data_IF_190191827351
#
_entry.id   IF_190191827351
#
_cell.length_a   1.000
_cell.length_b   1.000
_cell.length_c   1.000
_cell.angle_alpha   90.00
_cell.angle_beta   90.00
_cell.angle_gamma   90.00
#
_symmetry.space_group_name_H-M   'P 1'
#
loop_
_entity.id
_entity.type
_entity.pdbx_description
1 polymer ?
#
# COMPACT_ATOMS: atom_id res chain seq x y z
N UNK A 1 53.20 -30.25 36.13
CA UNK A 1 52.18 -30.78 34.82
C UNK A 1 51.32 -29.52 35.36
N UNK A 2 51.37 -28.77 33.79
CA UNK A 2 50.60 -27.50 33.80
C UNK A 2 49.54 -28.07 32.96
N UNK A 3 48.18 -27.91 33.27
CA UNK A 3 47.46 -27.92 32.25
C UNK A 3 46.53 -26.65 31.47
N UNK A 4 46.46 -26.71 30.37
CA UNK A 4 46.35 -25.58 29.90
C UNK A 4 44.93 -25.35 29.47
N UNK A 5 44.41 -24.71 29.55
CA UNK A 5 42.70 -24.39 29.31
C UNK A 5 42.69 -23.86 28.59
N UNK A 6 42.47 -24.25 27.55
CA UNK A 6 41.21 -24.03 25.91
C UNK A 6 40.52 -23.02 25.95
N UNK A 7 40.29 -22.03 25.83
CA UNK A 7 39.29 -20.97 26.10
C UNK A 7 38.91 -21.06 24.43
N UNK A 8 37.60 -21.67 24.44
CA UNK A 8 36.99 -21.83 22.70
C UNK A 8 36.00 -20.15 23.60
N UNK A 9 36.56 -19.27 22.17
CA UNK A 9 35.57 -18.60 22.19
C UNK A 9 35.03 -18.69 21.09
N UNK A 10 33.70 -18.67 20.91
CA UNK A 10 32.57 -18.64 20.20
C UNK A 10 32.36 -17.33 19.43
N UNK A 11 32.94 -16.61 18.68
CA UNK A 11 32.71 -15.73 17.45
C UNK A 11 30.75 -16.18 16.89
N UNK A 12 30.00 -15.31 17.97
CA UNK A 12 28.48 -14.93 17.47
C UNK A 12 28.53 -14.15 16.01
N UNK A 13 28.64 -14.90 14.84
CA UNK A 13 28.17 -14.01 13.54
C UNK A 13 26.62 -13.14 13.51
N UNK A 14 26.94 -12.48 13.77
CA UNK A 14 25.74 -11.48 13.55
C UNK A 14 25.53 -11.18 11.89
N UNK A 15 24.47 -12.15 11.42
CA UNK A 15 24.13 -12.11 10.45
C UNK A 15 23.09 -11.19 10.18
N UNK A 16 23.58 -9.76 9.73
CA UNK A 16 22.80 -8.95 9.27
C UNK A 16 21.99 -9.19 7.80
N UNK A 17 20.76 -9.01 7.80
CA UNK A 17 19.98 -9.39 6.74
C UNK A 17 20.05 -8.09 5.83
N UNK A 18 20.38 -7.64 5.54
CA UNK A 18 20.57 -6.53 4.85
C UNK A 18 19.17 -6.52 3.80
N UNK A 19 17.84 -5.76 4.80
CA UNK A 19 16.67 -6.17 4.02
C UNK A 19 16.85 -5.27 2.08
N UNK A 20 17.04 -5.89 1.27
CA UNK A 20 17.30 -5.11 -0.07
C UNK A 20 16.13 -4.29 -0.28
N UNK A 21 16.06 -3.57 0.07
CA UNK A 21 14.91 -2.75 -0.31
C UNK A 21 14.83 -2.14 -1.78
N UNK A 22 14.12 -3.11 -2.77
CA UNK A 22 13.38 -2.84 -3.82
C UNK A 22 13.14 -1.25 -3.86
N UNK A 23 13.88 -0.38 -4.32
CA UNK A 23 13.29 1.13 -4.15
C UNK A 23 12.36 1.30 -5.57
N UNK A 24 11.06 0.08 -5.58
CA UNK A 24 10.21 0.44 -6.73
C UNK A 24 9.44 1.70 -6.38
N UNK A 25 8.25 1.95 -7.19
CA UNK A 25 7.15 3.35 -7.03
C UNK A 25 6.89 3.70 -5.20
N UNK A 26 7.03 2.73 -4.40
CA UNK A 26 6.42 2.67 -3.27
C UNK A 26 4.73 2.16 -3.48
N UNK A 27 4.97 1.39 -4.58
CA UNK A 27 3.25 1.25 -4.63
C UNK A 27 3.28 -0.42 -4.30
N UNK A 28 3.16 -0.98 -3.52
CA UNK A 28 2.52 -2.31 -3.61
C UNK A 28 1.47 -2.99 -4.33
N UNK A 29 1.29 -4.15 -5.39
CA UNK A 29 0.41 -4.71 -6.14
C UNK A 29 -0.60 -5.95 -5.53
N UNK A 30 -0.38 -6.24 -4.34
CA UNK A 30 -0.98 -7.37 -3.63
C UNK A 30 -1.64 -6.77 -1.98
N UNK A 31 -2.73 -6.90 -1.74
CA UNK A 31 -3.38 -6.52 -0.87
C UNK A 31 -3.29 -7.03 0.32
N UNK A 32 -3.08 -8.96 -0.20
CA UNK A 32 -3.24 -9.38 1.45
C UNK A 32 -1.82 -9.45 1.72
N UNK A 33 -0.61 -9.24 1.24
CA UNK A 33 0.58 -8.88 1.64
C UNK A 33 0.50 -7.62 2.52
N UNK A 34 0.32 -6.64 1.74
CA UNK A 34 0.27 -5.49 1.88
C UNK A 34 -0.43 -5.41 3.70
N UNK A 35 -1.86 -5.63 3.89
CA UNK A 35 -2.40 -6.52 5.32
C UNK A 35 -1.71 -7.04 6.14
N UNK A 36 -0.40 -7.81 5.28
CA UNK A 36 0.26 -8.61 6.52
C UNK A 36 1.47 -7.46 6.96
N UNK A 37 1.71 -6.67 6.35
CA UNK A 37 2.52 -5.68 6.08
C UNK A 37 2.13 -5.01 7.61
N UNK A 38 1.09 -4.04 7.30
CA UNK A 38 0.32 -3.40 8.10
C UNK A 38 0.07 -3.94 9.69
N UNK A 39 0.09 -4.90 9.77
CA UNK A 39 0.03 -5.61 11.23
C UNK A 39 1.37 -5.57 11.87
N UNK A 40 2.81 -5.69 10.94
CA UNK A 40 4.33 -5.66 11.40
C UNK A 40 4.46 -4.08 11.58
N UNK A 41 4.12 -3.39 10.50
CA UNK A 41 4.57 -1.86 10.88
C UNK A 41 3.47 -0.78 11.88
N UNK A 42 2.63 -1.52 12.07
CA UNK A 42 1.68 -0.99 12.52
C UNK A 42 0.94 0.69 11.84
N UNK A 43 0.90 -0.17 10.66
CA UNK A 43 0.30 1.30 9.66
C UNK A 43 -0.70 0.73 8.53
N UNK A 44 -1.77 2.00 8.74
CA UNK A 44 -2.77 1.61 8.07
C UNK A 44 -2.37 1.56 6.62
N UNK A 45 -3.48 0.67 5.22
CA UNK A 45 -3.37 0.79 3.78
C UNK A 45 -3.96 1.46 3.19
N UNK A 46 -3.56 2.25 2.42
CA UNK A 46 -4.46 2.32 1.29
C UNK A 46 -4.24 1.64 -0.35
N UNK A 47 -5.73 1.10 -0.64
CA UNK A 47 -5.73 0.58 -1.98
C UNK A 47 -6.58 1.78 -2.83
N UNK A 48 -5.83 1.76 -3.62
CA UNK A 48 -6.31 2.28 -5.11
C UNK A 48 -6.56 0.91 -5.97
N UNK A 49 -7.82 1.02 -6.23
CA UNK A 49 -8.56 0.07 -7.59
C UNK A 49 -8.76 1.15 -9.05
N UNK A 50 -8.17 0.55 -9.71
CA UNK A 50 -7.86 1.77 -10.74
C UNK A 50 -8.10 0.84 -12.46
N UNK A 51 -8.69 1.65 -13.65
CA UNK A 51 -8.19 1.02 -14.84
C UNK A 51 -7.17 2.22 -15.59
N UNK A 52 -6.04 1.62 -15.65
CA UNK A 52 -5.04 2.90 -16.02
C UNK A 52 -5.04 3.03 -17.37
N UNK A 53 -5.61 2.00 -18.15
CA UNK A 53 -5.68 2.27 -19.69
C UNK A 53 -6.98 2.73 -20.53
N UNK A 54 -8.33 2.43 -19.89
CA UNK A 54 -9.55 2.65 -20.34
C UNK A 54 -10.51 3.41 -19.27
N UNK A 55 -9.75 3.92 -18.34
CA UNK A 55 -11.63 4.82 -17.35
C UNK A 55 -10.55 6.07 -17.33
N UNK A 56 -11.04 7.31 -17.51
CA UNK A 56 -10.35 8.36 -17.95
C UNK A 56 -10.39 9.27 -16.94
N UNK A 57 -11.87 8.87 -15.71
CA UNK A 57 -11.19 9.19 -14.01
C UNK A 57 -10.35 8.45 -13.75
N UNK A 58 -9.94 7.51 -13.67
CA UNK A 58 -8.59 6.60 -13.36
C UNK A 58 -7.32 7.31 -13.35
N UNK A 59 -7.16 7.46 -15.18
CA UNK A 59 -6.46 8.20 -15.97
C UNK A 59 -5.82 9.72 -15.39
N UNK A 60 -6.85 10.58 -14.93
CA UNK A 60 -7.07 11.82 -14.55
C UNK A 60 -6.11 11.88 -13.05
N UNK A 61 -7.30 11.06 -12.46
CA UNK A 61 -6.03 10.78 -10.71
C UNK A 61 -4.80 10.37 -10.69
N UNK A 62 -4.61 9.26 -12.14
CA UNK A 62 -2.87 9.21 -11.60
C UNK A 62 -1.99 10.12 -11.87
N UNK A 63 -2.57 10.63 -13.17
CA UNK A 63 -1.89 12.21 -13.74
C UNK A 63 -1.54 13.32 -12.55
N UNK A 64 -2.53 13.80 -12.03
CA UNK A 64 -3.13 14.39 -10.89
C UNK A 64 -2.59 14.21 -9.61
N UNK A 65 -2.62 13.22 -9.46
CA UNK A 65 -2.30 13.34 -7.94
C UNK A 65 -1.31 11.79 -7.65
N UNK A 66 -1.92 10.61 -8.17
CA UNK A 66 -1.17 9.79 -7.68
C UNK A 66 0.45 9.18 -8.24
N UNK A 67 0.51 9.91 -9.85
CA UNK A 67 1.72 9.43 -9.75
C UNK A 67 2.93 10.78 -9.44
N UNK A 68 2.68 11.75 -8.83
CA UNK A 68 3.18 13.00 -8.30
C UNK A 68 4.27 12.70 -6.60
N UNK A 69 5.05 12.89 -6.96
CA UNK A 69 6.20 12.55 -6.03
C UNK A 69 5.81 13.05 -4.66
N UNK A 70 5.32 14.21 -4.44
CA UNK A 70 4.52 14.98 -3.49
C UNK A 70 3.24 14.10 -2.68
N UNK A 71 2.47 13.63 -3.18
CA UNK A 71 2.08 12.65 -3.19
C UNK A 71 2.22 11.28 -2.77
N UNK A 72 2.80 11.14 -3.23
CA UNK A 72 3.24 9.54 -2.71
C UNK A 72 4.32 9.88 -1.53
N UNK A 73 5.10 10.90 -1.46
CA UNK A 73 6.13 10.89 -0.37
C UNK A 73 5.43 11.12 0.57
N UNK A 74 4.33 11.81 0.77
CA UNK A 74 3.62 12.54 2.23
C UNK A 74 2.48 11.18 2.57
N UNK A 75 1.92 10.63 1.32
CA UNK A 75 0.97 9.65 1.83
C UNK A 75 1.72 8.03 2.50
N UNK A 76 3.11 7.58 1.91
CA UNK A 76 3.47 6.61 2.24
C UNK A 76 4.25 6.78 3.46
N UNK A 77 4.51 7.94 4.19
CA UNK A 77 4.36 7.97 5.63
C UNK A 77 3.44 7.76 6.63
N UNK A 78 2.14 7.80 6.21
CA UNK A 78 1.08 7.03 6.83
C UNK A 78 0.51 6.26 6.66
N UNK A 79 0.36 5.62 5.54
CA UNK A 79 -0.22 4.55 4.78
C UNK A 79 0.96 3.49 3.70
N UNK A 80 0.98 2.40 4.00
CA UNK A 80 1.08 1.50 3.08
C UNK A 80 0.42 1.76 1.37
N UNK A 81 0.72 1.85 0.33
CA UNK A 81 0.18 2.36 -0.76
C UNK A 81 -0.09 1.24 -1.15
N UNK A 82 -0.88 0.95 -2.10
CA UNK A 82 -1.86 -0.52 -2.82
C UNK A 82 -1.93 0.03 -4.06
N UNK A 83 -1.50 -0.48 -5.32
CA UNK A 83 -2.47 -0.11 -6.69
C UNK A 83 -3.03 -1.66 -6.79
N UNK A 84 -4.47 -1.98 -7.60
CA UNK A 84 -4.98 -3.26 -8.05
C UNK A 84 -5.37 -2.22 -9.64
N UNK A 85 -4.52 -2.20 -10.80
CA UNK A 85 -5.02 -2.33 -11.70
C UNK A 85 -5.60 -3.29 -12.77
N UNK A 86 -6.92 -3.40 -13.07
CA UNK A 86 -7.71 -3.34 -14.21
C UNK A 86 -7.63 -3.38 -15.62
N UNK A 87 -6.42 -3.75 -16.51
CA UNK A 87 -5.97 -2.93 -17.31
C UNK A 87 -6.40 -3.74 -18.63
N UNK A 88 -7.26 -3.02 -20.27
CA UNK A 88 -7.47 -3.60 -20.75
C UNK A 88 -6.22 -4.54 -21.98
N UNK A 89 -5.48 -3.69 -21.97
CA UNK A 89 -4.06 -4.28 -22.29
C UNK A 89 -3.49 -5.38 -22.11
N UNK A 90 -3.25 -5.72 -20.67
CA UNK A 90 -2.95 -6.91 -19.92
C UNK A 90 -4.11 -7.94 -19.24
N UNK A 91 -4.64 -8.44 -20.36
CA UNK A 91 -6.06 -9.84 -19.29
C UNK A 91 -5.60 -10.40 -19.02
N UNK A 92 -4.22 -10.92 -18.13
CA UNK A 92 -4.31 -11.76 -17.50
C UNK A 92 -4.15 -11.17 -16.16
N UNK A 93 -3.75 -9.47 -16.23
CA UNK A 93 -3.49 -9.05 -14.68
C UNK A 93 -5.27 -8.64 -14.65
N UNK A 94 -5.63 -8.20 -15.32
CA UNK A 94 -7.12 -7.96 -15.47
C UNK A 94 -8.28 -9.11 -14.36
N UNK A 95 -8.01 -10.41 -15.44
CA UNK A 95 -8.46 -11.18 -14.49
C UNK A 95 -8.08 -11.74 -13.15
N UNK A 96 -6.67 -11.41 -12.44
CA UNK A 96 -6.63 -11.99 -11.78
C UNK A 96 -7.07 -10.57 -10.71
N UNK A 97 -6.63 -9.20 -11.09
CA UNK A 97 -7.66 -8.38 -10.30
C UNK A 97 -8.57 -8.02 -10.07
N UNK A 98 -9.35 -8.56 -11.21
CA UNK A 98 -10.76 -8.79 -11.19
C UNK A 98 -11.86 -9.26 -9.86
N UNK A 99 -10.85 -10.64 -9.95
CA UNK A 99 -11.44 -11.15 -8.38
C UNK A 99 -10.74 -10.81 -7.34
N UNK A 100 -9.66 -9.88 -7.36
CA UNK A 100 -9.50 -8.87 -6.02
C UNK A 100 -10.80 -8.20 -6.08
N UNK A 101 -10.95 -6.55 -6.91
CA UNK A 101 -12.43 -6.37 -7.21
C UNK A 101 -13.59 -6.81 -5.99
N UNK A 102 -13.48 -8.38 -6.86
CA UNK A 102 -14.70 -9.05 -6.30
C UNK A 102 -14.62 -9.32 -4.67
N UNK A 103 -14.12 -9.72 -4.03
CA UNK A 103 -13.27 -9.81 -2.78
C UNK A 103 -13.51 -8.84 -2.11
N UNK A 104 -13.14 -7.99 -2.43
CA UNK A 104 -13.34 -6.37 -1.51
C UNK A 104 -14.38 -5.81 -1.87
N UNK A 105 -15.82 -6.19 -2.99
CA UNK A 105 -16.71 -5.54 -2.98
C UNK A 105 -16.74 -4.24 -3.65
N UNK A 106 -15.65 -4.34 -5.07
CA UNK A 106 -15.59 -2.69 -5.67
C UNK A 106 -16.03 -3.33 -6.54
N UNK A 107 -17.29 -2.22 -7.14
CA UNK A 107 -17.79 -2.18 -7.95
C UNK A 107 -17.56 -1.22 -9.20
N UNK A 108 -16.72 -0.39 -9.40
CA UNK A 108 -16.04 1.19 -9.87
C UNK A 108 -14.90 1.33 -9.76
N UNK A 109 -14.37 1.54 -10.48
CA UNK A 109 -13.36 2.12 -10.58
C UNK A 109 -13.12 3.80 -11.23
N UNK A 110 -12.49 5.04 -10.29
CA UNK A 110 -11.23 4.86 -9.21
C UNK A 110 -11.91 4.33 -8.00
N UNK A 111 -11.68 4.00 -7.36
CA UNK A 111 -12.18 3.63 -6.40
C UNK A 111 -10.89 3.58 -4.94
N UNK A 112 -11.11 4.27 -4.02
CA UNK A 112 -10.26 4.43 -3.26
C UNK A 112 -10.71 3.37 -1.62
N UNK A 113 -10.08 2.30 -1.00
CA UNK A 113 -10.39 1.44 0.06
C UNK A 113 -9.05 1.78 0.97
N UNK A 114 -9.73 1.99 2.61
CA UNK A 114 -8.86 2.37 3.40
C UNK A 114 -8.97 1.13 4.92
N UNK A 115 -7.88 0.29 5.05
CA UNK A 115 -7.88 -0.51 5.72
C UNK A 115 -6.78 -0.17 7.18
N UNK A 116 -7.19 -0.53 8.20
CA UNK A 116 -6.69 -0.23 9.59
C UNK A 116 -5.64 -1.06 9.54
N UNK A 117 -4.27 -0.77 10.17
CA UNK A 117 -3.43 -2.05 11.01
C UNK A 117 -3.69 -3.41 11.29
N UNK A 118 -5.52 -3.66 11.87
CA UNK A 118 -5.52 -4.78 11.65
C UNK A 118 -6.10 -5.24 11.07
N UNK A 119 -6.45 -5.18 9.38
CA UNK A 119 -7.04 -5.97 8.29
C UNK A 119 -8.59 -5.32 8.32
N UNK A 120 -9.21 -4.31 9.21
CA UNK A 120 -10.51 -4.03 8.72
C UNK A 120 -10.50 -2.59 7.83
N UNK A 121 -11.51 -3.23 7.04
CA UNK A 121 -12.05 -1.81 6.24
C UNK A 121 -12.41 -0.57 7.13
N UNK A 122 -12.24 0.71 6.80
CA UNK A 122 -12.40 1.81 7.75
C UNK A 122 -13.01 3.18 6.81
N UNK A 123 -12.70 2.86 5.86
CA UNK A 123 -13.66 3.65 4.42
C UNK A 123 -13.42 3.34 3.17
N UNK A 124 -14.58 4.11 2.60
CA UNK A 124 -14.05 3.92 1.11
C UNK A 124 -14.81 5.30 0.50
N UNK A 125 -14.05 5.59 -0.19
CA UNK A 125 -14.77 6.60 -1.42
C UNK A 125 -13.88 6.57 -3.11
N UNK A 126 -14.72 7.02 -4.10
CA UNK A 126 -13.82 7.48 -5.30
C UNK A 126 -13.25 8.66 -5.20
N UNK A 127 -12.08 8.44 -5.42
CA UNK A 127 -10.95 8.79 -5.82
C UNK A 127 -10.97 10.22 -6.66
N UNK A 128 -11.98 10.23 -7.67
CA UNK A 128 -12.14 10.97 -8.51
C UNK A 128 -12.64 12.65 -7.64
N UNK A 129 -13.27 12.60 -6.70
CA UNK A 129 -13.94 13.52 -5.81
C UNK A 129 -12.99 14.50 -5.13
N UNK A 130 -12.17 13.90 -5.19
CA UNK A 130 -10.55 14.78 -4.76
C UNK A 130 -9.05 14.56 -5.71
N UNK A 131 -9.42 15.90 -6.51
CA UNK A 131 -8.36 15.59 -7.89
C UNK A 131 -7.33 16.63 -7.78
N UNK A 132 -6.82 16.88 -6.54
CA UNK A 132 -5.37 17.38 -6.65
C UNK A 132 -4.76 16.59 -5.19
N UNK A 133 -3.48 16.70 -5.49
CA UNK A 133 -3.31 15.97 -3.85
C UNK A 133 -2.78 16.78 -2.76
N UNK A 134 -3.22 18.05 -2.60
CA UNK A 134 -3.56 18.48 -1.19
C UNK A 134 -5.07 18.33 -0.81
N UNK A 135 -5.80 17.95 -1.04
CA UNK A 135 -7.23 17.42 -1.34
C UNK A 135 -7.47 16.20 -1.18
N UNK A 136 -6.37 15.69 -1.62
CA UNK A 136 -6.61 14.29 -1.21
C UNK A 136 -5.83 13.89 -0.44
N UNK A 137 -4.68 14.24 0.26
CA UNK A 137 -4.25 14.46 1.62
C UNK A 137 -4.88 14.27 2.57
N UNK A 138 -5.55 15.53 2.80
CA UNK A 138 -6.59 16.17 3.28
C UNK A 138 -8.44 15.19 3.69
N UNK A 139 -8.40 14.53 2.70
CA UNK A 139 -9.47 13.43 2.92
C UNK A 139 -8.55 12.16 3.27
N UNK A 140 -7.99 12.09 3.18
CA UNK A 140 -6.75 10.99 3.84
C UNK A 140 -6.33 10.84 5.35
N UNK A 141 -6.52 12.53 6.19
CA UNK A 141 -6.15 13.20 7.24
C UNK A 141 -7.85 12.46 8.12
N UNK A 142 -8.70 13.27 7.12
CA UNK A 142 -10.24 13.00 7.87
C UNK A 142 -10.75 11.46 7.98
N UNK A 143 -10.65 10.79 6.94
CA UNK A 143 -10.80 9.44 7.51
C UNK A 143 -10.35 9.14 8.43
N UNK A 144 -8.77 9.22 8.67
CA UNK A 144 -7.95 8.61 9.73
C UNK A 144 -8.42 8.72 11.15
N UNK A 145 -8.45 10.42 11.37
CA UNK A 145 -9.50 11.17 12.23
C UNK A 145 -10.30 10.35 12.84
N UNK A 146 -11.48 10.24 11.71
CA UNK A 146 -12.85 9.33 12.05
C UNK A 146 -12.57 8.21 12.39
N UNK A 147 -11.93 7.42 11.84
CA UNK A 147 -11.14 6.18 12.96
C UNK A 147 -11.05 5.74 14.23
N UNK A 148 -10.26 7.18 14.48
CA UNK A 148 -9.86 7.20 15.71
C UNK A 148 -10.70 7.56 16.95
N UNK A 149 -12.01 7.74 16.36
CA UNK A 149 -12.67 8.65 16.84
C UNK A 149 -14.00 7.30 17.55
N UNK A 150 -14.34 6.45 16.70
CA UNK A 150 -15.22 5.08 17.03
C UNK A 150 -14.47 4.08 17.32
#
# INVERSE_FOLDING_TARGET
MKAIKLLMTTAFALVALSGVSLAGSGWMTDVDAALAKAKTEKKPVMVEFTGSDWCPPCIMMHKKVFSKKAFTDAASKKYILVKIDIPNKDKALKKKNQKVLKKYKVSGVPTVVLFGDDGKEFSRFSASQFPTVKGFLAQLDTEHEKKDMD
#
